data_IF_963680166897
#
_entry.id   IF_963680166897
#
_cell.length_a   1.000
_cell.length_b   1.000
_cell.length_c   1.000
_cell.angle_alpha   90.00
_cell.angle_beta   90.00
_cell.angle_gamma   90.00
#
_symmetry.space_group_name_H-M   'P 1'
#
loop_
_entity.id
_entity.type
_entity.pdbx_description
1 polymer ?
#
# COMPACT_ATOMS: atom_id res chain seq x y z
N UNK A 1 -16.38 65.41 27.07
CA UNK A 1 -16.20 64.05 26.76
C UNK A 1 -16.61 63.41 28.35
N UNK A 2 -17.47 62.39 27.10
CA UNK A 2 -18.32 61.21 28.42
C UNK A 2 -17.35 60.58 29.16
N UNK A 3 -17.70 60.67 30.45
CA UNK A 3 -16.44 60.02 31.43
C UNK A 3 -16.71 58.45 31.35
N UNK A 4 -16.03 57.52 31.13
CA UNK A 4 -15.47 56.16 31.16
C UNK A 4 -15.83 55.52 32.24
N UNK A 5 -16.83 55.14 32.75
CA UNK A 5 -17.05 54.67 34.14
C UNK A 5 -16.53 53.19 34.36
N UNK A 6 -15.90 52.27 34.74
CA UNK A 6 -15.77 50.89 34.50
C UNK A 6 -16.38 49.91 36.04
N UNK A 7 -17.14 49.46 35.56
CA UNK A 7 -18.40 48.98 36.66
C UNK A 7 -17.57 47.19 36.77
N UNK A 8 -17.17 46.78 37.74
CA UNK A 8 -16.47 45.52 38.08
C UNK A 8 -17.58 44.59 38.95
N UNK A 9 -17.99 43.33 38.52
CA UNK A 9 -19.12 42.88 39.30
C UNK A 9 -18.62 41.23 38.67
N UNK A 10 -19.53 40.60 40.00
CA UNK A 10 -19.89 38.84 39.44
C UNK A 10 -21.13 39.11 39.40
N UNK A 11 -21.91 38.55 38.13
CA UNK A 11 -23.30 37.99 37.41
C UNK A 11 -23.41 36.77 37.95
N UNK A 12 -24.09 36.61 38.70
CA UNK A 12 -24.82 35.19 38.98
C UNK A 12 -26.92 35.15 38.19
N UNK A 13 -26.61 34.41 37.51
CA UNK A 13 -28.30 33.95 37.10
C UNK A 13 -28.92 32.86 37.89
N UNK A 14 -30.13 32.87 38.12
CA UNK A 14 -30.90 31.99 38.81
C UNK A 14 -30.85 30.47 38.60
N UNK A 15 -30.43 29.91 39.31
CA UNK A 15 -30.61 28.69 39.28
C UNK A 15 -31.27 27.67 39.27
N UNK A 16 -32.08 27.23 38.27
CA UNK A 16 -32.65 26.42 38.43
C UNK A 16 -32.72 24.89 37.14
N UNK A 17 -33.86 24.16 37.68
CA UNK A 17 -33.49 22.63 37.12
C UNK A 17 -34.43 22.88 35.93
N UNK A 18 -34.04 21.77 35.04
CA UNK A 18 -34.57 21.83 33.58
C UNK A 18 -36.12 21.91 34.38
N UNK A 19 -36.49 20.84 34.40
CA UNK A 19 -38.21 20.54 35.20
C UNK A 19 -39.11 21.89 35.70
N UNK A 20 -38.20 22.77 36.74
CA UNK A 20 -38.60 23.85 37.17
C UNK A 20 -38.73 25.02 36.23
N UNK A 21 -37.99 25.31 35.30
CA UNK A 21 -38.03 26.13 34.25
C UNK A 21 -39.32 25.80 33.08
N UNK A 22 -39.09 24.23 33.08
CA UNK A 22 -40.35 23.81 32.01
C UNK A 22 -41.41 24.21 32.72
N UNK A 23 -41.81 24.06 33.74
CA UNK A 23 -42.96 24.09 34.97
C UNK A 23 -43.69 25.41 35.28
N UNK A 24 -42.32 26.53 34.63
CA UNK A 24 -42.67 28.04 35.13
C UNK A 24 -43.37 28.36 33.20
N UNK A 25 -42.37 27.91 32.32
CA UNK A 25 -42.69 28.09 31.27
C UNK A 25 -42.07 29.38 30.83
N UNK A 26 -41.46 30.48 31.62
CA UNK A 26 -41.39 32.10 31.17
C UNK A 26 -41.10 32.36 29.88
N UNK A 27 -41.27 33.87 29.21
CA UNK A 27 -40.98 33.98 28.19
C UNK A 27 -39.74 34.98 28.35
N UNK A 28 -38.38 34.84 27.78
CA UNK A 28 -37.57 35.19 27.98
C UNK A 28 -37.26 36.31 27.21
N UNK A 29 -36.46 37.61 27.97
CA UNK A 29 -36.26 38.76 26.84
C UNK A 29 -35.43 38.47 26.06
N UNK A 30 -35.57 39.56 24.99
CA UNK A 30 -34.39 38.87 23.80
C UNK A 30 -33.43 39.42 24.20
N UNK A 31 -32.39 38.60 23.66
CA UNK A 31 -30.93 38.46 24.14
C UNK A 31 -30.58 37.95 25.67
N UNK A 32 -31.69 37.46 26.34
CA UNK A 32 -31.34 36.96 27.98
C UNK A 32 -31.15 35.22 27.55
N UNK A 33 -30.05 34.97 28.30
CA UNK A 33 -29.23 33.68 28.49
C UNK A 33 -29.73 32.91 30.05
N UNK A 34 -30.84 32.03 29.88
CA UNK A 34 -31.00 31.26 31.13
C UNK A 34 -30.25 29.82 30.58
N UNK A 35 -29.86 29.47 31.64
CA UNK A 35 -29.11 28.15 32.01
C UNK A 35 -29.85 27.38 33.16
N UNK A 36 -30.06 26.10 32.33
CA UNK A 36 -30.17 24.42 33.44
C UNK A 36 -29.40 24.04 33.90
N UNK A 37 -29.69 23.95 35.78
CA UNK A 37 -28.59 23.93 36.07
C UNK A 37 -27.71 22.33 36.70
N UNK A 38 -29.17 21.74 35.54
CA UNK A 38 -28.82 19.96 36.36
C UNK A 38 -28.66 19.17 34.31
N UNK A 39 -29.17 19.69 33.70
CA UNK A 39 -28.53 19.27 32.13
C UNK A 39 -27.33 19.85 31.33
N UNK A 40 -27.01 20.96 32.29
CA UNK A 40 -26.12 22.11 31.90
C UNK A 40 -26.17 22.69 30.38
N UNK A 41 -27.34 22.93 30.08
CA UNK A 41 -27.78 23.76 28.72
C UNK A 41 -27.86 24.80 29.21
N UNK A 42 -28.54 25.87 28.11
CA UNK A 42 -28.88 26.72 28.04
C UNK A 42 -29.74 27.39 26.80
N UNK A 43 -30.75 28.08 26.80
CA UNK A 43 -31.47 28.93 25.57
C UNK A 43 -31.78 30.49 25.83
N UNK A 44 -31.49 30.61 24.41
CA UNK A 44 -31.44 32.69 24.46
C UNK A 44 -32.64 33.17 24.45
N UNK A 45 -33.48 33.63 25.11
CA UNK A 45 -34.88 34.32 24.72
C UNK A 45 -34.83 35.43 23.12
N UNK A 46 -35.56 34.89 22.47
CA UNK A 46 -36.01 36.42 21.26
C UNK A 46 -37.24 37.18 21.70
N UNK A 47 -37.33 37.63 22.73
CA UNK A 47 -38.48 38.17 23.60
C UNK A 47 -40.14 38.05 23.07
N UNK A 48 -40.37 36.79 22.73
CA UNK A 48 -41.59 36.60 22.75
C UNK A 48 -42.22 34.73 22.93
N UNK A 49 -41.21 33.94 22.42
CA UNK A 49 -41.19 32.25 22.53
C UNK A 49 -41.15 32.27 23.89
N UNK A 50 -41.94 31.15 24.74
CA UNK A 50 -41.83 30.86 25.81
C UNK A 50 -40.99 29.44 25.97
N UNK A 51 -40.24 29.63 26.89
CA UNK A 51 -39.12 28.68 27.14
C UNK A 51 -39.54 26.98 26.80
N UNK A 52 -40.51 26.85 26.90
CA UNK A 52 -40.80 25.11 26.36
C UNK A 52 -40.38 24.81 25.00
N UNK A 53 -40.56 26.51 24.10
CA UNK A 53 -40.83 26.34 22.58
C UNK A 53 -39.77 26.71 22.26
N UNK A 54 -38.73 27.12 23.31
CA UNK A 54 -37.48 27.97 22.62
C UNK A 54 -36.92 26.71 22.09
N UNK A 55 -35.71 27.21 21.19
CA UNK A 55 -34.68 25.94 20.93
C UNK A 55 -33.31 25.90 21.73
N UNK A 56 -32.78 24.84 22.41
CA UNK A 56 -31.35 25.11 22.83
C UNK A 56 -30.25 25.74 21.45
N UNK A 57 -29.31 26.42 22.37
CA UNK A 57 -28.40 26.53 21.88
C UNK A 57 -27.06 26.08 20.97
N UNK A 58 -27.07 24.53 21.82
CA UNK A 58 -26.22 23.26 21.58
C UNK A 58 -27.13 22.05 21.38
N UNK A 59 -26.82 20.98 20.72
CA UNK A 59 -27.83 19.74 20.47
C UNK A 59 -27.10 18.65 21.98
N UNK A 60 -26.87 19.20 22.78
CA UNK A 60 -26.22 18.49 23.77
C UNK A 60 -25.34 19.34 24.95
N UNK A 61 -24.99 18.75 25.93
CA UNK A 61 -24.60 19.53 27.62
C UNK A 61 -23.50 20.28 26.98
N UNK A 62 -23.60 21.32 27.80
CA UNK A 62 -21.99 22.08 27.08
C UNK A 62 -20.65 21.49 27.58
N UNK A 63 -20.20 20.41 27.66
CA UNK A 63 -19.60 19.13 28.00
C UNK A 63 -17.95 20.12 27.36
N UNK A 64 -17.33 20.46 27.77
CA UNK A 64 -16.11 21.09 27.47
C UNK A 64 -15.22 20.03 26.03
N UNK A 65 -14.16 19.17 26.35
CA UNK A 65 -14.06 18.74 25.43
C UNK A 65 -14.60 17.37 25.16
N UNK A 66 -14.50 17.11 23.42
CA UNK A 66 -15.17 16.10 23.01
C UNK A 66 -14.46 15.00 23.18
N UNK A 67 -14.43 13.72 23.96
CA UNK A 67 -13.86 13.12 23.82
C UNK A 67 -14.16 11.90 22.87
N UNK A 68 -13.32 11.14 22.28
CA UNK A 68 -12.89 10.21 21.14
C UNK A 68 -13.86 9.27 21.42
N UNK A 69 -14.24 8.63 23.02
CA UNK A 69 -15.63 7.75 22.98
C UNK A 69 -16.55 7.95 22.38
N UNK A 70 -17.38 9.95 22.35
CA UNK A 70 -18.36 10.25 22.64
C UNK A 70 -18.54 10.47 20.74
N UNK A 71 -17.78 10.08 20.09
CA UNK A 71 -17.84 10.03 18.35
C UNK A 71 -18.03 8.64 18.16
N UNK A 72 -19.49 8.83 17.54
CA UNK A 72 -19.92 7.34 16.43
C UNK A 72 -19.68 8.19 14.97
N UNK A 73 -19.01 6.59 14.59
CA UNK A 73 -18.04 6.47 13.15
C UNK A 73 -19.77 6.25 12.45
N UNK A 74 -19.57 7.31 11.53
CA UNK A 74 -20.54 7.66 10.20
C UNK A 74 -20.03 7.38 9.06
N UNK A 75 -20.69 7.08 8.25
CA UNK A 75 -19.64 6.61 7.10
C UNK A 75 -19.36 8.07 6.12
N UNK A 76 -20.27 9.13 6.23
CA UNK A 76 -20.43 10.38 6.38
C UNK A 76 -19.30 11.77 6.63
N UNK A 77 -18.92 11.08 7.85
CA UNK A 77 -18.27 11.86 8.50
C UNK A 77 -17.36 11.31 9.35
N UNK A 78 -16.23 10.33 8.16
CA UNK A 78 -15.21 9.86 8.62
C UNK A 78 -14.09 10.53 7.21
N UNK A 79 -12.81 10.62 8.28
CA UNK A 79 -11.85 11.46 7.27
C UNK A 79 -10.90 10.45 6.12
N UNK A 80 -11.80 9.01 6.90
CA UNK A 80 -11.00 8.32 6.05
C UNK A 80 -11.90 7.08 5.57
N UNK A 81 -12.22 6.36 4.23
CA UNK A 81 -13.57 5.63 4.40
C UNK A 81 -12.78 4.20 4.28
N UNK A 82 -13.74 2.89 4.69
CA UNK A 82 -13.11 1.50 4.77
C UNK A 82 -12.95 1.01 3.68
N UNK A 83 -12.97 1.51 2.10
CA UNK A 83 -12.82 1.47 0.98
C UNK A 83 -11.10 1.57 0.76
N UNK A 84 -10.58 3.04 1.01
CA UNK A 84 -9.62 3.93 1.64
C UNK A 84 -8.10 2.69 1.87
N UNK A 85 -8.99 1.85 3.25
CA UNK A 85 -8.64 1.25 4.00
C UNK A 85 -8.13 -0.30 3.71
N UNK A 86 -8.96 -0.34 2.71
CA UNK A 86 -8.86 -1.69 2.66
C UNK A 86 -7.64 -1.47 0.65
N UNK A 87 -8.19 -0.68 0.29
CA UNK A 87 -7.21 -0.72 -0.81
C UNK A 87 -5.42 -0.33 -0.21
N UNK A 88 -5.27 0.50 0.77
CA UNK A 88 -4.11 0.56 1.58
C UNK A 88 -3.58 -0.83 1.96
N UNK A 89 -4.39 -1.12 2.84
CA UNK A 89 -3.70 -3.08 3.36
C UNK A 89 -3.69 -3.73 2.17
N UNK A 90 -4.40 -3.85 1.04
CA UNK A 90 -4.33 -5.12 -0.20
C UNK A 90 -2.94 -4.35 -1.35
N UNK A 91 -2.22 -3.36 -1.34
CA UNK A 91 -1.27 -3.11 -1.90
C UNK A 91 -0.56 -4.15 -2.50
N UNK A 92 0.32 -5.24 -1.52
CA UNK A 92 0.61 -6.29 -2.16
C UNK A 92 0.36 -7.51 -1.12
N UNK A 93 0.14 -8.40 -1.34
CA UNK A 93 -0.03 -10.11 -1.03
C UNK A 93 1.37 -10.02 -0.43
N UNK A 94 1.52 -10.23 0.66
CA UNK A 94 3.32 -11.09 1.61
C UNK A 94 4.10 -12.06 0.11
N UNK A 95 3.17 -13.08 -0.60
CA UNK A 95 3.20 -13.88 -1.60
C UNK A 95 3.27 -13.14 -3.10
N UNK A 96 2.93 -11.57 -2.66
CA UNK A 96 2.78 -11.11 -4.33
C UNK A 96 1.60 -11.23 -5.11
N UNK A 97 0.72 -12.34 -4.52
CA UNK A 97 -0.35 -12.82 -5.65
C UNK A 97 -1.17 -11.93 -6.22
N UNK A 98 -2.25 -11.01 -5.30
CA UNK A 98 -2.25 -9.97 -5.69
C UNK A 98 -1.66 -8.59 -6.77
N UNK A 99 -0.26 -8.80 -6.89
CA UNK A 99 0.35 -8.19 -7.90
C UNK A 99 0.59 -8.75 -9.20
N UNK A 100 -0.11 -7.87 -10.22
CA UNK A 100 0.00 -8.96 -11.67
C UNK A 100 1.90 -8.70 -12.09
N UNK A 101 2.44 -9.71 -11.84
CA UNK A 101 3.91 -10.14 -11.78
C UNK A 101 3.52 -11.20 -13.41
N UNK A 102 4.45 -10.79 -14.32
CA UNK A 102 4.64 -11.09 -15.55
C UNK A 102 5.34 -12.37 -15.64
N UNK A 103 5.01 -13.90 -15.13
CA UNK A 103 6.26 -14.42 -15.14
C UNK A 103 5.49 -16.05 -15.53
N UNK A 104 6.66 -17.10 -15.78
CA UNK A 104 6.35 -18.17 -16.11
C UNK A 104 7.85 -18.83 -14.85
N UNK A 105 6.67 -19.80 -14.13
CA UNK A 105 7.94 -21.34 -13.48
C UNK A 105 7.90 -22.16 -13.62
N UNK A 106 8.56 -22.56 -14.80
CA UNK A 106 8.90 -23.99 -15.32
C UNK A 106 10.25 -24.07 -15.18
N UNK A 107 10.75 -24.91 -15.46
CA UNK A 107 12.17 -25.54 -15.76
C UNK A 107 12.84 -24.66 -17.14
N UNK A 108 12.24 -23.83 -18.03
CA UNK A 108 12.50 -23.21 -18.86
C UNK A 108 11.94 -21.69 -18.46
N UNK A 109 11.91 -21.20 -17.62
CA UNK A 109 11.50 -19.84 -17.00
C UNK A 109 11.92 -18.62 -16.88
N UNK A 110 10.79 -17.67 -16.54
CA UNK A 110 10.94 -16.34 -16.24
C UNK A 110 10.49 -15.43 -15.41
N UNK A 111 11.25 -14.46 -15.10
CA UNK A 111 10.53 -13.28 -13.76
C UNK A 111 10.68 -12.24 -14.22
N UNK A 112 9.30 -11.27 -14.40
CA UNK A 112 9.94 -10.02 -14.90
C UNK A 112 9.52 -9.24 -13.45
N UNK A 113 10.30 -8.53 -12.77
CA UNK A 113 10.42 -7.77 -11.55
C UNK A 113 9.63 -6.04 -12.64
N UNK A 114 8.67 -5.56 -11.32
CA UNK A 114 8.06 -4.25 -12.13
C UNK A 114 8.88 -3.06 -11.54
N UNK A 115 10.23 -2.63 -11.77
CA UNK A 115 11.32 -2.09 -11.39
C UNK A 115 11.87 -2.41 -12.97
N UNK A 116 11.89 -3.21 -14.29
CA UNK A 116 12.22 -3.22 -15.37
C UNK A 116 13.66 -4.89 -15.18
N UNK A 117 13.74 -5.11 -13.98
CA UNK A 117 14.75 -6.35 -14.17
C UNK A 117 13.98 -7.24 -14.39
N UNK A 118 14.50 -8.60 -15.69
CA UNK A 118 14.28 -9.55 -15.71
C UNK A 118 15.44 -10.98 -15.67
N UNK A 119 14.68 -11.65 -14.85
CA UNK A 119 15.70 -13.46 -15.17
C UNK A 119 15.42 -13.95 -15.86
N UNK A 120 15.95 -14.75 -16.92
CA UNK A 120 15.74 -15.98 -17.82
C UNK A 120 16.45 -17.05 -17.36
N UNK A 121 15.39 -18.21 -16.89
CA UNK A 121 16.63 -19.29 -16.63
C UNK A 121 16.14 -20.46 -17.05
N UNK A 122 16.80 -21.75 -17.91
CA UNK A 122 16.33 -22.40 -18.50
C UNK A 122 17.66 -23.92 -18.55
N UNK A 123 16.86 -24.82 -19.04
CA UNK A 123 18.06 -26.13 -18.95
C UNK A 123 18.00 -26.34 -20.92
N UNK A 124 19.18 -26.68 -21.44
CA UNK A 124 19.41 -26.59 -22.58
C UNK A 124 19.22 -28.21 -23.03
N UNK A 125 18.98 -28.17 -24.47
CA UNK A 125 18.82 -29.49 -25.56
C UNK A 125 20.07 -30.57 -25.08
N UNK A 126 21.38 -30.03 -25.30
CA UNK A 126 22.77 -30.33 -25.22
C UNK A 126 22.98 -29.88 -25.98
N UNK A 127 24.15 -30.00 -25.88
CA UNK A 127 25.73 -29.87 -27.01
C UNK A 127 25.71 -27.90 -27.69
N UNK A 128 26.34 -27.80 -28.67
CA UNK A 128 26.37 -26.54 -29.01
C UNK A 128 25.14 -25.96 -29.53
N UNK A 129 23.98 -24.70 -28.90
CA UNK A 129 22.43 -24.66 -28.89
C UNK A 129 22.43 -22.94 -29.06
N UNK A 130 21.33 -22.31 -30.22
CA UNK A 130 20.98 -21.31 -29.60
C UNK A 130 19.65 -21.14 -29.37
N UNK A 131 19.52 -20.76 -27.67
CA UNK A 131 18.31 -20.66 -27.41
C UNK A 131 17.73 -19.08 -27.74
N UNK A 132 16.21 -19.35 -28.14
CA UNK A 132 15.95 -17.75 -28.06
C UNK A 132 14.88 -17.52 -27.02
N UNK A 133 15.08 -16.54 -26.53
CA UNK A 133 14.64 -16.00 -25.54
C UNK A 133 12.76 -15.09 -25.68
N UNK A 134 12.27 -15.80 -24.63
CA UNK A 134 10.38 -15.88 -24.70
C UNK A 134 10.21 -15.91 -23.25
N UNK A 135 10.07 -14.47 -23.10
CA UNK A 135 10.15 -12.98 -23.75
C UNK A 135 11.61 -12.47 -24.10
N UNK A 136 12.08 -11.43 -25.48
CA UNK A 136 12.63 -11.54 -25.55
C UNK A 136 13.41 -9.77 -24.19
N UNK A 137 14.83 -10.04 -24.19
CA UNK A 137 15.14 -8.45 -23.73
C UNK A 137 15.25 -7.73 -24.09
N UNK A 138 14.94 -6.18 -23.85
CA UNK A 138 15.08 -5.13 -24.38
C UNK A 138 16.64 -4.94 -24.94
N UNK A 139 17.26 -4.68 -23.92
CA UNK A 139 18.92 -4.89 -24.82
C UNK A 139 19.63 -6.23 -24.01
N UNK A 140 21.03 -5.95 -24.58
CA UNK A 140 22.19 -6.82 -24.08
C UNK A 140 21.95 -7.14 -23.10
N UNK A 141 21.65 -8.17 -22.39
CA UNK A 141 21.16 -8.97 -20.46
C UNK A 141 22.77 -8.19 -19.77
N UNK A 142 23.11 -7.79 -18.99
CA UNK A 142 24.18 -7.28 -18.03
C UNK A 142 24.64 -8.74 -17.66
N UNK A 143 24.37 -9.89 -17.59
CA UNK A 143 24.96 -11.49 -17.33
C UNK A 143 24.22 -12.24 -17.88
N UNK A 144 25.42 -13.93 -18.33
CA UNK A 144 24.63 -14.31 -18.32
C UNK A 144 25.84 -16.06 -17.42
N UNK A 145 24.96 -16.99 -17.18
CA UNK A 145 25.56 -17.84 -16.17
C UNK A 145 25.59 -19.10 -16.38
N UNK A 146 26.43 -20.02 -17.12
CA UNK A 146 26.31 -21.30 -17.27
C UNK A 146 26.63 -22.37 -16.08
N UNK A 147 26.13 -23.30 -16.35
CA UNK A 147 26.58 -24.16 -15.28
C UNK A 147 26.12 -25.60 -15.63
N UNK A 148 27.29 -26.36 -15.83
CA UNK A 148 27.29 -27.97 -16.46
C UNK A 148 26.48 -28.61 -16.13
N UNK A 149 25.09 -29.52 -16.52
CA UNK A 149 24.45 -30.59 -16.01
C UNK A 149 25.31 -31.93 -16.21
N UNK A 150 25.61 -32.91 -15.85
CA UNK A 150 25.94 -34.10 -16.27
C UNK A 150 24.59 -35.08 -16.43
N UNK A 151 24.29 -35.14 -17.33
CA UNK A 151 22.71 -36.43 -17.64
C UNK A 151 22.81 -37.28 -18.52
N UNK A 152 24.22 -37.28 -19.66
CA UNK A 152 24.42 -38.19 -20.48
C UNK A 152 25.56 -38.81 -21.13
N UNK A 153 26.41 -38.97 -19.78
CA UNK A 153 27.49 -39.89 -19.89
C UNK A 153 29.22 -39.31 -19.81
N UNK A 154 29.06 -37.91 -20.64
CA UNK A 154 30.13 -37.31 -20.96
C UNK A 154 30.58 -36.39 -19.54
N UNK A 155 31.95 -36.11 -19.33
CA UNK A 155 31.98 -35.12 -18.60
C UNK A 155 31.89 -33.63 -18.58
N UNK A 156 31.55 -32.69 -18.67
CA UNK A 156 31.82 -31.67 -19.14
C UNK A 156 33.05 -30.53 -18.09
N UNK A 157 33.77 -30.09 -19.05
CA UNK A 157 34.69 -29.38 -18.63
C UNK A 157 34.84 -28.00 -18.71
N UNK A 158 34.01 -27.01 -19.82
CA UNK A 158 33.86 -26.16 -19.26
C UNK A 158 32.64 -26.14 -20.17
N UNK A 159 31.31 -24.68 -19.56
CA UNK A 159 30.34 -24.57 -20.10
C UNK A 159 30.13 -22.72 -20.52
N UNK A 160 30.63 -22.19 -21.59
CA UNK A 160 30.86 -20.94 -21.91
C UNK A 160 29.68 -20.36 -22.75
N UNK A 161 29.20 -18.78 -22.82
CA UNK A 161 28.09 -18.93 -23.77
C UNK A 161 29.52 -18.13 -24.71
N UNK A 162 28.91 -18.51 -26.49
CA UNK A 162 29.27 -17.45 -27.87
C UNK A 162 28.82 -16.12 -28.02
N UNK A 163 27.93 -16.06 -27.76
CA UNK A 163 27.11 -15.03 -27.86
C UNK A 163 25.77 -14.66 -27.07
N UNK A 164 25.42 -13.43 -26.60
CA UNK A 164 24.06 -13.37 -26.33
C UNK A 164 24.10 -11.94 -26.45
N UNK A 165 22.56 -11.81 -26.93
CA UNK A 165 22.09 -11.00 -27.45
C UNK A 165 20.73 -10.56 -26.62
N UNK A 166 19.95 -9.18 -27.02
CA UNK A 166 19.08 -9.45 -26.19
C UNK A 166 17.64 -10.33 -27.09
N UNK A 167 17.88 -11.24 -28.15
CA UNK A 167 16.91 -11.98 -28.39
C UNK A 167 17.27 -13.61 -27.90
N UNK A 168 18.60 -13.56 -27.81
CA UNK A 168 18.90 -15.18 -27.87
C UNK A 168 20.57 -15.36 -26.83
N UNK A 169 20.85 -16.01 -26.55
CA UNK A 169 21.62 -16.93 -26.26
C UNK A 169 22.27 -18.07 -26.95
N UNK A 170 23.32 -18.05 -27.37
CA UNK A 170 24.14 -18.93 -27.90
C UNK A 170 25.23 -19.49 -27.29
N UNK A 171 25.27 -20.71 -27.10
CA UNK A 171 26.51 -21.49 -26.14
C UNK A 171 27.09 -22.74 -26.52
N UNK A 172 28.19 -23.09 -26.22
CA UNK A 172 28.57 -24.44 -26.27
C UNK A 172 29.44 -25.19 -24.89
N UNK A 173 29.13 -26.37 -24.76
CA UNK A 173 29.54 -27.17 -23.96
C UNK A 173 30.89 -28.33 -24.39
N UNK A 174 32.05 -28.42 -23.39
CA UNK A 174 33.59 -29.04 -24.11
C UNK A 174 33.61 -30.03 -23.05
N UNK A 175 34.03 -31.02 -23.29
CA UNK A 175 34.73 -31.78 -22.60
C UNK A 175 36.17 -32.62 -23.08
N UNK A 176 37.41 -32.86 -22.14
CA UNK A 176 38.75 -33.20 -22.24
C UNK A 176 38.87 -34.66 -23.05
N UNK A 177 39.41 -34.28 -24.50
CA UNK A 177 39.80 -35.55 -24.59
C UNK A 177 40.48 -36.04 -24.42
N UNK A 178 40.68 -37.13 -23.52
CA UNK A 178 41.98 -37.96 -23.05
C UNK A 178 42.68 -38.26 -24.23
N UNK A 179 42.19 -39.12 -25.28
CA UNK A 179 42.84 -39.37 -26.62
C UNK A 179 43.72 -38.78 -27.13
N UNK A 180 43.23 -37.33 -27.38
CA UNK A 180 44.09 -36.26 -27.86
C UNK A 180 45.37 -35.96 -26.83
N UNK A 181 46.49 -36.47 -27.77
CA UNK A 181 48.05 -36.00 -26.84
C UNK A 181 48.05 -34.51 -26.68
N UNK A 182 47.58 -33.73 -27.65
CA UNK A 182 47.97 -32.16 -27.33
C UNK A 182 46.89 -31.13 -26.49
N UNK A 183 45.69 -32.53 -25.23
CA UNK A 183 44.65 -31.61 -24.61
C UNK A 183 43.72 -31.11 -25.06
N UNK A 184 43.59 -31.78 -26.53
CA UNK A 184 42.28 -30.98 -27.49
C UNK A 184 40.70 -31.18 -26.72
N UNK A 185 39.73 -29.88 -26.64
CA UNK A 185 38.76 -30.08 -26.54
C UNK A 185 37.55 -30.58 -27.16
N UNK A 186 36.79 -31.78 -26.61
CA UNK A 186 35.72 -31.90 -28.04
C UNK A 186 34.25 -31.72 -27.43
N UNK A 187 33.57 -31.71 -28.68
CA UNK A 187 32.35 -31.12 -28.71
C UNK A 187 31.44 -32.15 -27.54
N UNK A 188 30.40 -31.51 -26.56
CA UNK A 188 30.01 -32.11 -25.45
C UNK A 188 28.55 -32.37 -26.34
N UNK A 189 27.66 -33.52 -25.81
CA UNK A 189 26.19 -33.50 -25.82
C UNK A 189 25.25 -33.39 -24.78
N UNK A 190 26.27 -33.21 -23.59
CA UNK A 190 25.63 -32.53 -22.08
C UNK A 190 24.64 -31.17 -22.06
N UNK A 191 24.03 -31.31 -21.56
CA UNK A 191 22.99 -29.83 -21.26
C UNK A 191 23.81 -29.63 -20.17
N UNK A 192 23.70 -27.99 -20.18
CA UNK A 192 24.09 -26.88 -19.29
C UNK A 192 22.40 -26.39 -18.75
N UNK A 193 22.31 -25.47 -17.86
CA UNK A 193 21.88 -24.78 -16.93
C UNK A 193 21.95 -23.72 -17.09
N UNK A 194 21.07 -22.50 -17.43
CA UNK A 194 21.51 -21.41 -18.10
C UNK A 194 20.60 -20.29 -17.50
N UNK A 195 21.41 -19.57 -16.58
CA UNK A 195 20.40 -17.75 -16.46
C UNK A 195 20.77 -16.47 -16.61
N UNK A 196 20.26 -15.96 -17.53
CA UNK A 196 20.78 -14.57 -18.08
C UNK A 196 19.35 -13.69 -16.87
N UNK A 197 20.37 -12.65 -16.85
CA UNK A 197 19.54 -10.82 -15.91
C UNK A 197 19.63 -9.93 -17.63
N UNK A 198 18.49 -9.50 -17.09
CA UNK A 198 18.93 -8.15 -17.93
C UNK A 198 17.59 -7.32 -17.65
N UNK A 199 16.91 -6.35 -18.78
CA UNK A 199 16.25 -5.56 -18.77
C UNK A 199 14.77 -6.10 -20.04
N UNK A 200 13.25 -5.91 -19.24
CA UNK A 200 12.17 -6.39 -20.39
C UNK A 200 11.68 -4.68 -20.55
N UNK A 201 11.81 -3.67 -20.09
CA UNK A 201 11.65 -2.68 -20.24
C UNK A 201 12.84 -1.49 -20.04
#
# INVERSE_FOLDING_TARGET
MAATEKITGRVQFPMFTAAALAAANPVLLKGEVVYESDTRRRKIGDGVTAWNSLPYESDGEMAGSIHASQITTDATHRFVTDSEKKTWGDKAAKDLSNVTLTKALSSNGYYKAPDGLMFQWGISPGGAYQYYFSPAFIAKPFGCFLTAYYGNGNVITAASYVELTAQYLRYQSRWANLTDKNGGLASSTETVHWLVIGRWK
#
